data_IF_020202299251
#
_entry.id   IF_020202299251
#
_cell.length_a   1.000
_cell.length_b   1.000
_cell.length_c   1.000
_cell.angle_alpha   90.00
_cell.angle_beta   90.00
_cell.angle_gamma   90.00
#
_symmetry.space_group_name_H-M   'P 1'
#
loop_
_entity.id
_entity.type
_entity.pdbx_description
1 polymer ?
#
# COMPACT_ATOMS: atom_id res chain seq x y z
N UNK A 1 4.68 10.79 -3.86
CA UNK A 1 3.99 10.78 -2.47
C UNK A 1 2.86 11.97 -1.52
N UNK A 2 3.11 13.56 -1.38
CA UNK A 2 2.55 13.81 -0.67
C UNK A 2 0.86 13.88 -1.27
N UNK A 3 0.27 13.41 -1.79
CA UNK A 3 -0.70 13.24 -2.45
C UNK A 3 -1.64 12.18 -1.46
N UNK A 4 -0.88 11.23 -1.52
CA UNK A 4 -1.46 9.94 -0.68
C UNK A 4 -1.47 9.82 1.21
N UNK A 5 -2.52 10.43 1.60
CA UNK A 5 -2.62 9.80 2.95
C UNK A 5 -2.43 8.96 3.14
N UNK A 6 -2.85 7.49 2.88
CA UNK A 6 -2.66 6.23 3.51
C UNK A 6 -2.49 5.35 2.85
N UNK A 7 -2.45 3.81 2.91
CA UNK A 7 -2.31 2.82 2.23
C UNK A 7 -3.17 2.13 3.41
N UNK A 8 -4.36 1.56 2.64
CA UNK A 8 -5.75 0.85 3.45
C UNK A 8 -5.90 -0.28 3.62
N UNK A 9 -4.89 -0.88 2.33
CA UNK A 9 -4.76 -2.85 2.52
C UNK A 9 -4.09 -2.91 1.10
N UNK A 10 -3.85 -4.14 1.10
CA UNK A 10 -3.38 -4.85 -0.33
C UNK A 10 -4.16 -6.12 -0.18
N UNK A 11 -4.92 -6.89 -1.49
CA UNK A 11 -5.12 -7.61 -1.97
C UNK A 11 -4.81 -8.64 -3.15
N UNK A 12 -4.66 -9.96 -3.61
CA UNK A 12 -3.57 -10.58 -4.61
C UNK A 12 -5.32 -10.98 -5.05
N UNK A 13 -4.83 -10.31 -6.91
CA UNK A 13 -5.99 -10.46 -7.51
C UNK A 13 -4.90 -10.82 -8.88
N UNK A 14 -5.30 -12.69 -9.27
CA UNK A 14 -4.27 -13.11 -10.53
C UNK A 14 -3.20 -12.80 -10.27
N UNK A 15 -2.47 -13.40 -9.44
CA UNK A 15 -1.09 -13.23 -9.04
C UNK A 15 -0.78 -11.96 -9.32
N UNK A 16 -1.35 -10.68 -9.07
CA UNK A 16 -0.71 -9.27 -8.56
C UNK A 16 -1.10 -9.03 -7.45
N UNK A 17 -0.70 -7.92 -7.05
CA UNK A 17 -0.70 -7.19 -5.33
C UNK A 17 -1.17 -6.20 -5.79
N UNK A 18 -2.90 -5.96 -5.78
CA UNK A 18 -3.63 -4.35 -5.66
C UNK A 18 -3.56 -3.81 -4.61
N UNK A 19 -2.98 -3.00 -4.40
CA UNK A 19 -3.12 -1.99 -3.05
C UNK A 19 -4.29 -0.92 -3.31
N UNK A 20 -4.68 -0.67 -1.78
CA UNK A 20 -5.92 -0.04 -2.26
C UNK A 20 -5.30 1.60 -1.39
N UNK A 21 -5.23 2.72 -2.03
CA UNK A 21 -4.81 3.74 -1.41
C UNK A 21 -6.01 5.18 -1.24
N UNK A 22 -6.00 5.61 0.10
CA UNK A 22 -6.74 6.89 0.66
C UNK A 22 -5.89 8.36 -0.13
N UNK A 23 -6.57 9.07 -0.76
CA UNK A 23 -5.65 10.25 -0.91
C UNK A 23 -5.96 11.26 -0.09
N UNK A 24 -5.48 12.71 0.24
CA UNK A 24 -5.58 13.62 0.95
C UNK A 24 -6.62 14.53 0.64
N UNK A 25 -7.43 14.36 -0.98
CA UNK A 25 -8.59 14.83 -1.02
C UNK A 25 -9.53 14.28 -0.99
N UNK A 26 -9.20 13.37 -0.06
CA UNK A 26 -10.42 12.40 0.30
C UNK A 26 -10.90 10.98 -0.60
N UNK A 27 -10.61 11.45 -1.47
CA UNK A 27 -10.96 10.27 -2.45
C UNK A 27 -10.18 8.83 -2.22
N UNK A 28 -10.74 7.27 -2.64
CA UNK A 28 -10.07 6.25 -2.91
C UNK A 28 -9.81 5.75 -4.04
N UNK A 29 -8.81 5.33 -4.37
CA UNK A 29 -8.30 4.39 -5.51
C UNK A 29 -7.62 3.15 -5.44
N UNK A 30 -7.46 2.43 -6.51
CA UNK A 30 -6.73 1.02 -6.15
C UNK A 30 -5.86 0.91 -7.43
N UNK A 31 -4.36 0.29 -6.93
CA UNK A 31 -3.21 0.47 -7.98
C UNK A 31 -2.54 -0.92 -7.80
N UNK A 32 -1.98 -1.39 -9.04
CA UNK A 32 -1.08 -1.99 -8.96
C UNK A 32 0.33 -1.66 -8.01
N UNK A 33 0.75 -2.15 -7.39
CA UNK A 33 1.73 -2.10 -5.83
C UNK A 33 3.04 -2.23 -6.66
N UNK A 34 3.22 -2.72 -7.72
CA UNK A 34 4.21 -2.00 -8.63
C UNK A 34 4.36 -0.08 -9.03
N UNK A 35 3.16 0.26 -9.23
CA UNK A 35 3.11 1.76 -9.55
C UNK A 35 3.47 2.25 -7.62
N UNK A 36 3.17 2.12 -6.59
CA UNK A 36 3.29 1.96 -4.99
C UNK A 36 4.99 2.41 -4.94
N UNK A 37 5.60 0.80 -5.35
CA UNK A 37 6.75 1.20 -5.29
C UNK A 37 7.96 1.85 -5.79
N UNK A 38 7.23 2.69 -7.42
CA UNK A 38 7.83 3.62 -7.92
C UNK A 38 7.61 4.90 -7.17
N UNK A 39 6.13 5.24 -7.14
CA UNK A 39 5.64 6.49 -6.82
C UNK A 39 5.81 7.20 -5.52
N UNK A 40 5.71 6.26 -4.29
CA UNK A 40 5.76 6.06 -2.96
C UNK A 40 6.45 4.87 -2.17
N UNK A 41 7.65 4.44 -2.40
CA UNK A 41 8.23 3.57 -1.48
C UNK A 41 8.23 3.71 -0.25
N UNK A 42 8.33 4.76 0.46
CA UNK A 42 8.27 4.81 1.79
C UNK A 42 7.15 4.77 2.45
N UNK A 43 6.25 5.27 2.02
CA UNK A 43 4.94 4.89 2.42
C UNK A 43 4.38 3.72 2.56
N UNK A 44 4.67 2.66 1.63
CA UNK A 44 4.89 1.27 1.45
C UNK A 44 5.48 0.54 1.83
N UNK A 45 6.58 1.06 2.29
CA UNK A 45 7.47 0.17 3.70
C UNK A 45 6.95 0.27 4.82
N UNK A 46 6.70 1.44 4.96
CA UNK A 46 6.05 1.69 6.75
C UNK A 46 4.03 1.24 6.86
N UNK A 47 3.37 0.79 5.34
CA UNK A 47 2.69 0.19 5.96
C UNK A 47 3.33 -1.44 5.82
N UNK A 48 3.80 -2.36 5.97
CA UNK A 48 4.32 -3.56 5.81
C UNK A 48 4.73 -3.47 7.15
N UNK A 49 5.46 -2.62 8.03
CA UNK A 49 5.97 -2.32 9.01
C UNK A 49 5.11 -2.83 10.09
N UNK A 50 4.05 -1.94 10.02
CA UNK A 50 3.05 -2.09 10.57
C UNK A 50 2.15 -3.45 10.86
N UNK A 51 2.09 -3.89 9.50
CA UNK A 51 1.45 -4.96 9.49
C UNK A 51 2.50 -6.40 9.34
N UNK A 52 3.49 -6.53 9.73
CA UNK A 52 4.61 -7.73 10.12
C UNK A 52 4.11 -7.93 11.27
N UNK A 53 3.86 -9.38 11.34
CA UNK A 53 4.07 -10.47 12.74
C UNK A 53 4.90 -11.33 12.60
N UNK A 54 6.07 -11.01 13.27
CA UNK A 54 6.68 -12.20 13.66
C UNK A 54 6.41 -13.22 14.31
N UNK A 55 6.21 -14.69 14.07
CA UNK A 55 5.57 -15.94 14.76
C UNK A 55 7.22 -16.27 15.23
N UNK A 56 7.30 -16.76 16.57
CA UNK A 56 8.43 -17.38 16.60
C UNK A 56 7.80 -18.70 17.13
N UNK A 57 8.60 -19.65 16.79
CA UNK A 57 8.14 -21.33 16.94
C UNK A 57 8.40 -21.92 18.31
#
# INVERSE_FOLDING_TARGET
EQEIASIDGCEVESGRLAVYVSWETGHRTRHDASVLYKNCPQKMLRFYEKHIKIIEE
#
